data_IF_225593327796
#
_entry.id   IF_225593327796
#
_cell.length_a   1.000
_cell.length_b   1.000
_cell.length_c   1.000
_cell.angle_alpha   90.00
_cell.angle_beta   90.00
_cell.angle_gamma   90.00
#
_symmetry.space_group_name_H-M   'P 1'
#
loop_
_entity.id
_entity.type
_entity.pdbx_description
1 polymer ?
#
# COMPACT_ATOMS: atom_id res chain seq x y z
N UNK A 1 -3.33 9.19 -17.70
CA UNK A 1 -4.46 9.32 -16.59
C UNK A 1 -3.95 8.50 -15.25
N UNK A 2 -3.79 9.16 -14.59
CA UNK A 2 -3.03 8.65 -13.31
C UNK A 2 -4.64 7.73 -12.54
N UNK A 3 -4.60 6.34 -12.40
CA UNK A 3 -5.57 5.99 -12.37
C UNK A 3 -5.25 5.71 -10.56
N UNK A 4 -6.03 6.67 -9.95
CA UNK A 4 -5.71 6.67 -8.45
C UNK A 4 -5.99 5.34 -7.53
N UNK A 5 -5.00 4.53 -7.47
CA UNK A 5 -5.12 2.93 -7.63
C UNK A 5 -6.31 3.12 -6.61
N UNK A 6 -7.21 1.79 -6.90
CA UNK A 6 -8.69 1.52 -5.45
C UNK A 6 -7.40 0.47 -4.78
N UNK A 7 -7.23 1.59 -3.81
CA UNK A 7 -6.43 0.45 -2.46
C UNK A 7 -7.38 0.86 -1.12
N UNK A 8 -7.05 -0.35 -0.29
CA UNK A 8 -7.28 0.36 0.94
C UNK A 8 -8.07 -0.74 1.86
N UNK A 9 -8.34 -0.76 3.01
CA UNK A 9 -8.94 -1.84 3.72
C UNK A 9 -10.72 -2.01 3.49
N UNK A 10 -10.80 -3.58 3.84
CA UNK A 10 -12.08 -4.04 3.91
C UNK A 10 -12.36 -4.99 4.57
N UNK A 11 -13.39 -5.28 5.36
CA UNK A 11 -13.73 -6.56 5.61
C UNK A 11 -14.26 -7.84 4.77
N UNK A 12 -13.65 -8.70 4.25
CA UNK A 12 -14.54 -9.69 3.94
C UNK A 12 -15.78 -10.77 5.00
N UNK A 13 -16.69 -11.03 4.52
CA UNK A 13 -17.59 -12.05 5.38
C UNK A 13 -16.71 -13.06 5.78
N UNK A 14 -16.12 -13.93 4.95
CA UNK A 14 -15.07 -14.91 5.16
C UNK A 14 -13.85 -15.18 6.07
N UNK A 15 -13.41 -13.52 6.69
CA UNK A 15 -12.71 -13.44 7.11
C UNK A 15 -12.73 -13.05 8.78
N UNK A 16 -12.08 -13.02 9.53
CA UNK A 16 -12.36 -12.51 11.11
C UNK A 16 -11.54 -11.28 11.31
N UNK A 17 -10.89 -10.59 10.02
CA UNK A 17 -10.21 -9.53 10.15
C UNK A 17 -9.91 -8.98 8.63
N UNK A 18 -9.76 -7.14 9.20
CA UNK A 18 -9.67 -6.50 7.98
C UNK A 18 -8.49 -7.43 6.86
N UNK A 19 -8.37 -6.67 5.76
CA UNK A 19 -7.68 -7.06 4.94
C UNK A 19 -7.61 -5.53 3.90
N UNK A 20 -6.01 -5.37 3.69
CA UNK A 20 -5.86 -4.57 2.79
C UNK A 20 -5.69 -4.71 1.44
N UNK A 21 -6.33 -4.18 0.09
CA UNK A 21 -5.97 -4.53 -0.89
C UNK A 21 -5.87 -3.63 -1.90
N UNK A 22 -4.63 -3.98 -2.83
CA UNK A 22 -4.02 -3.14 -4.03
C UNK A 22 -4.46 -4.03 -4.88
N UNK A 23 -4.67 -3.44 -6.26
CA UNK A 23 -5.22 -3.93 -7.82
C UNK A 23 -6.16 -4.72 -7.62
N UNK A 24 -7.27 -5.03 -6.63
CA UNK A 24 -7.96 -5.99 -6.47
C UNK A 24 -7.50 -7.32 -5.71
N UNK A 25 -6.25 -7.40 -5.07
CA UNK A 25 -5.78 -8.35 -4.45
C UNK A 25 -5.22 -8.10 -3.23
N UNK A 26 -5.61 -9.17 -2.08
CA UNK A 26 -4.63 -8.82 -0.74
C UNK A 26 -3.38 -8.40 -0.36
N UNK A 27 -2.77 -7.74 0.64
CA UNK A 27 -1.30 -7.69 0.44
C UNK A 27 -1.16 -8.75 1.29
N UNK A 28 -1.71 -9.94 2.08
CA UNK A 28 -0.89 -11.34 2.16
C UNK A 28 -1.26 -11.82 1.36
N UNK A 29 -1.92 -11.84 -0.20
CA UNK A 29 -1.87 -12.48 -0.80
C UNK A 29 -3.02 -13.81 -1.06
N UNK A 30 -3.52 -13.92 0.10
CA UNK A 30 -4.76 -15.29 0.63
C UNK A 30 -6.08 -14.59 0.03
N UNK A 31 -6.43 -13.42 -0.22
CA UNK A 31 -7.97 -12.58 -0.90
C UNK A 31 -7.64 -11.93 -2.37
N UNK A 32 -8.91 -12.26 -3.11
CA UNK A 32 -9.10 -11.40 -4.44
C UNK A 32 -10.47 -10.96 -4.52
N UNK A 33 -10.40 -9.76 -4.73
CA UNK A 33 -11.88 -9.19 -5.15
C UNK A 33 -12.09 -9.66 -6.61
N UNK A 34 -13.27 -10.07 -5.97
CA UNK A 34 -14.09 -10.72 -8.14
C UNK A 34 -14.77 -8.61 -8.52
N UNK A 35 -14.87 -8.63 -7.86
CA UNK A 35 -15.60 -6.92 -8.21
C UNK A 35 -15.40 -5.81 -7.47
N UNK A 36 -15.28 -4.54 -7.68
CA UNK A 36 -15.44 -3.32 -6.85
C UNK A 36 -15.90 -2.97 -5.82
N UNK A 37 -15.42 -3.59 -4.84
CA UNK A 37 -15.57 -3.34 -3.31
C UNK A 37 -15.35 -2.19 -3.20
N UNK A 38 -16.01 -1.58 -1.83
CA UNK A 38 -15.63 -0.01 -0.86
C UNK A 38 -14.30 -0.17 -0.74
N UNK A 39 -13.47 0.27 -0.38
CA UNK A 39 -12.26 0.12 0.28
C UNK A 39 -11.87 1.10 0.41
N UNK A 40 -11.66 1.06 2.43
CA UNK A 40 -11.36 2.52 3.11
C UNK A 40 -10.18 2.36 3.33
N UNK A 41 -10.10 4.05 2.87
CA UNK A 41 -8.51 4.73 3.01
C UNK A 41 -8.24 5.15 4.70
N UNK A 42 -6.94 5.06 5.14
CA UNK A 42 -6.59 4.99 6.24
C UNK A 42 -6.71 3.74 7.47
N UNK A 43 -6.73 4.06 8.75
CA UNK A 43 -7.23 3.12 9.33
C UNK A 43 -5.71 2.00 9.74
N UNK A 44 -4.84 2.54 9.23
CA UNK A 44 -3.51 1.22 9.43
C UNK A 44 -3.31 0.95 10.61
N UNK A 45 -3.67 1.66 11.58
CA UNK A 45 -3.00 0.84 13.07
C UNK A 45 -3.63 0.31 14.00
N UNK A 46 -5.22 -0.11 13.19
CA UNK A 46 -6.04 -1.22 13.70
C UNK A 46 -5.64 -2.08 14.05
N UNK A 47 -5.83 -3.02 15.67
CA UNK A 47 -5.75 -4.26 15.69
C UNK A 47 -6.72 -5.10 14.99
N UNK A 48 -8.07 -4.47 14.59
CA UNK A 48 -8.52 -5.29 13.80
C UNK A 48 -8.00 -5.95 12.40
N UNK A 49 -6.83 -5.55 11.94
CA UNK A 49 -6.05 -5.25 10.65
C UNK A 49 -5.34 -6.98 10.74
N UNK A 50 -5.72 -7.35 9.46
CA UNK A 50 -4.32 -8.01 9.33
C UNK A 50 -3.41 -8.19 9.61
N UNK A 51 -2.38 -8.80 10.22
CA UNK A 51 -0.89 -8.41 10.85
C UNK A 51 -0.14 -8.17 9.46
N UNK A 52 -0.35 -9.47 8.27
CA UNK A 52 0.08 -9.66 7.30
C UNK A 52 0.27 -8.68 6.58
N UNK A 53 -1.05 -7.68 6.56
CA UNK A 53 -1.32 -7.11 5.26
C UNK A 53 -0.75 -4.97 5.74
N UNK A 54 -0.64 -5.21 7.21
CA UNK A 54 0.09 -3.97 8.28
C UNK A 54 1.51 -3.75 7.45
N UNK A 55 1.91 -5.48 7.56
CA UNK A 55 3.50 -5.46 7.73
C UNK A 55 3.92 -5.00 6.20
N UNK A 56 3.03 -5.78 5.11
CA UNK A 56 3.90 -5.06 3.81
C UNK A 56 3.18 -3.99 3.47
N UNK A 57 2.33 -3.33 4.08
CA UNK A 57 2.10 -2.15 3.85
C UNK A 57 3.09 -0.90 4.43
N UNK A 58 3.55 -1.34 5.62
CA UNK A 58 4.75 -0.70 6.53
C UNK A 58 6.05 -0.77 5.41
N UNK A 59 6.38 -2.23 5.42
CA UNK A 59 7.50 -2.54 4.31
C UNK A 59 7.44 -1.64 3.00
N UNK A 60 6.49 -1.71 2.08
CA UNK A 60 6.03 -0.73 1.02
C UNK A 60 6.38 0.89 1.67
N UNK A 61 5.84 0.99 2.40
CA UNK A 61 6.10 2.95 2.96
C UNK A 61 7.54 3.16 2.93
N UNK A 62 8.05 2.17 3.89
CA UNK A 62 9.52 2.18 3.92
C UNK A 62 10.86 2.34 2.63
N UNK A 63 10.14 1.53 1.29
CA UNK A 63 10.76 1.54 0.29
C UNK A 63 10.55 2.66 -0.57
N UNK A 64 9.31 3.48 -0.39
CA UNK A 64 8.97 4.58 -1.00
C UNK A 64 10.11 6.16 -0.50
N UNK A 65 10.03 5.96 0.81
CA UNK A 65 10.80 7.02 1.52
C UNK A 65 12.25 6.50 0.61
N UNK A 66 12.89 5.77 0.83
CA UNK A 66 14.36 5.34 0.66
C UNK A 66 14.56 6.26 -1.03
N UNK A 67 13.05 6.11 -1.87
CA UNK A 67 13.93 6.64 -3.37
C UNK A 67 13.69 8.13 -3.79
N UNK A 68 12.83 8.86 -3.14
CA UNK A 68 12.68 10.17 -2.71
C UNK A 68 14.27 10.94 -2.46
N UNK A 69 14.83 9.88 -1.12
CA UNK A 69 16.02 10.82 -1.09
C UNK A 69 16.81 10.54 -1.71
N UNK A 70 16.93 9.95 -2.42
CA UNK A 70 18.42 9.46 -3.67
C UNK A 70 17.97 10.57 -4.80
N UNK A 71 16.83 10.65 -4.92
CA UNK A 71 16.66 11.34 -6.35
C UNK A 71 16.87 12.69 -6.19
N UNK A 72 17.02 13.80 -4.78
CA UNK A 72 17.22 14.55 -4.79
C UNK A 72 19.17 15.07 -4.78
N UNK A 73 19.53 14.61 -4.71
CA UNK A 73 20.98 14.35 -4.93
C UNK A 73 21.80 15.12 -5.88
N UNK A 74 20.88 14.15 -7.06
CA UNK A 74 21.78 13.97 -8.41
C UNK A 74 22.10 15.07 -9.22
N UNK A 75 21.25 16.55 -8.77
CA UNK A 75 21.06 17.61 -9.49
C UNK A 75 22.00 19.06 -9.43
N UNK A 76 23.12 18.48 -8.40
CA UNK A 76 24.46 19.53 -8.11
C UNK A 76 25.22 18.89 -8.78
N UNK A 77 25.67 18.48 -9.99
CA UNK A 77 26.90 17.47 -10.30
C UNK A 77 27.15 17.81 -11.46
N UNK A 78 26.61 19.00 -12.84
CA UNK A 78 27.40 19.63 -13.77
C UNK A 78 26.94 20.72 -14.42
N UNK A 79 27.98 21.28 -13.36
CA UNK A 79 28.14 22.63 -13.93
C UNK A 79 29.90 22.97 -13.42
N UNK A 80 31.06 22.39 -13.85
CA UNK A 80 31.94 23.27 -14.31
C UNK A 80 33.22 22.21 -14.90
N UNK A 81 33.39 22.98 -15.98
CA UNK A 81 34.78 22.27 -17.00
C UNK A 81 34.69 20.99 -17.69
#
# INVERSE_FOLDING_TARGET
MTEKEKEGWTWLINSTKWHYFRNSRSLCGKFALLSSTSLEQGNDNSPDNCALCKRALLKEKAKTVKVVEQSSLDEVGREKR
#
